data_IF_351934249862
#
_entry.id   IF_351934249862
#
_cell.length_a   1.000
_cell.length_b   1.000
_cell.length_c   1.000
_cell.angle_alpha   90.00
_cell.angle_beta   90.00
_cell.angle_gamma   90.00
#
_symmetry.space_group_name_H-M   'P 1'
#
loop_
_entity.id
_entity.type
_entity.pdbx_description
1 polymer ?
#
# COMPACT_ATOMS: atom_id res chain seq x y z
N UNK A 1 -40.18 -62.57 67.45
CA UNK A 1 -39.83 -61.09 67.26
C UNK A 1 -38.82 -60.86 65.70
N UNK A 2 -39.58 -59.89 64.83
CA UNK A 2 -39.43 -60.37 63.73
C UNK A 2 -38.09 -58.78 63.39
N UNK A 3 -37.51 -59.16 62.35
CA UNK A 3 -36.52 -58.16 62.10
C UNK A 3 -35.13 -58.18 61.42
N UNK A 4 -34.44 -57.91 60.30
CA UNK A 4 -34.84 -57.42 59.26
C UNK A 4 -33.65 -57.45 58.17
N UNK A 5 -33.91 -57.81 56.95
CA UNK A 5 -32.77 -58.40 56.09
C UNK A 5 -32.39 -56.81 56.00
N UNK A 6 -31.63 -55.97 55.96
CA UNK A 6 -31.13 -54.51 54.93
C UNK A 6 -29.59 -54.96 54.06
N UNK A 7 -29.83 -55.16 52.94
CA UNK A 7 -28.95 -55.47 51.72
C UNK A 7 -28.50 -53.69 51.29
N UNK A 8 -27.38 -53.23 51.22
CA UNK A 8 -27.10 -51.68 51.30
C UNK A 8 -26.29 -51.96 49.55
N UNK A 9 -27.38 -51.85 48.87
CA UNK A 9 -27.11 -51.31 47.55
C UNK A 9 -25.73 -50.50 47.32
N UNK A 10 -25.21 -50.61 45.96
CA UNK A 10 -24.02 -49.52 45.59
C UNK A 10 -24.50 -48.63 44.51
N UNK A 11 -25.15 -47.94 44.55
CA UNK A 11 -25.44 -46.91 43.46
C UNK A 11 -24.20 -46.49 42.73
N UNK A 12 -23.41 -46.93 41.66
CA UNK A 12 -22.85 -46.10 40.75
C UNK A 12 -23.14 -45.43 39.90
N UNK A 13 -22.80 -44.05 39.92
CA UNK A 13 -23.24 -42.89 38.71
C UNK A 13 -22.53 -42.95 37.23
N UNK A 14 -24.00 -43.49 36.90
CA UNK A 14 -23.15 -43.38 34.84
C UNK A 14 -22.58 -41.73 34.62
N UNK A 15 -21.22 -41.63 34.56
CA UNK A 15 -20.64 -40.75 34.24
C UNK A 15 -20.51 -40.79 32.60
N UNK A 16 -21.97 -39.93 32.16
CA UNK A 16 -21.92 -40.11 30.63
C UNK A 16 -21.32 -38.46 29.92
N UNK A 17 -20.32 -39.19 29.79
CA UNK A 17 -19.00 -38.44 29.08
C UNK A 17 -19.67 -37.60 27.57
N UNK A 18 -19.84 -36.37 28.02
CA UNK A 18 -20.28 -35.56 26.91
C UNK A 18 -19.32 -34.95 25.62
N UNK A 19 -19.02 -35.52 24.59
CA UNK A 19 -18.10 -35.20 23.79
C UNK A 19 -18.24 -33.85 23.24
N UNK A 20 -18.17 -32.66 23.71
CA UNK A 20 -18.32 -31.63 23.05
C UNK A 20 -17.20 -31.54 21.41
N UNK A 21 -17.94 -31.69 20.26
CA UNK A 21 -16.80 -31.49 19.44
C UNK A 21 -16.88 -29.89 19.28
N UNK A 22 -15.77 -29.63 19.59
CA UNK A 22 -15.40 -28.46 19.15
C UNK A 22 -14.92 -27.80 17.71
N UNK A 23 -15.69 -27.27 17.13
CA UNK A 23 -15.81 -26.90 15.73
C UNK A 23 -14.64 -25.73 15.61
N UNK A 24 -12.85 -26.23 15.52
CA UNK A 24 -12.11 -25.22 14.90
C UNK A 24 -12.27 -24.76 13.47
N UNK A 25 -12.74 -23.26 13.05
CA UNK A 25 -13.06 -22.96 12.10
C UNK A 25 -11.41 -22.28 12.22
N UNK A 26 -10.59 -22.97 10.88
CA UNK A 26 -8.88 -22.64 10.95
C UNK A 26 -9.10 -21.56 10.40
N UNK A 27 -9.10 -20.02 10.49
CA UNK A 27 -8.86 -19.13 9.06
C UNK A 27 -7.87 -19.78 8.24
N UNK A 28 -8.19 -19.56 7.05
CA UNK A 28 -7.16 -19.48 5.80
C UNK A 28 -7.00 -18.59 5.07
N UNK A 29 -5.81 -17.83 5.52
CA UNK A 29 -5.27 -16.45 4.47
C UNK A 29 -5.42 -16.51 3.07
N UNK A 30 -5.24 -15.76 2.62
CA UNK A 30 -4.88 -15.35 0.90
C UNK A 30 -3.33 -15.79 0.63
N UNK A 31 -3.25 -16.30 -0.59
CA UNK A 31 -2.19 -16.98 -0.68
C UNK A 31 -0.99 -15.60 -0.79
N UNK A 32 0.03 -15.88 -0.29
CA UNK A 32 1.16 -15.18 -0.56
C UNK A 32 2.35 -15.54 -0.34
N UNK A 33 2.77 -16.99 -0.27
CA UNK A 33 3.95 -17.93 0.01
C UNK A 33 5.35 -16.90 -0.74
N UNK A 34 4.92 -16.55 -1.86
CA UNK A 34 5.88 -15.70 -2.53
C UNK A 34 5.98 -14.76 -2.70
N UNK A 35 5.71 -13.77 -2.03
CA UNK A 35 5.84 -12.41 -2.05
C UNK A 35 6.52 -11.27 -2.06
N UNK A 36 6.88 -11.06 -4.05
CA UNK A 36 7.85 -10.03 -4.44
C UNK A 36 7.33 -8.84 -4.57
N UNK A 37 8.69 -7.81 -5.10
CA UNK A 37 7.67 -6.36 -5.40
C UNK A 37 6.63 -6.61 -6.13
N UNK A 38 6.56 -7.71 -7.58
CA UNK A 38 5.88 -7.59 -8.65
C UNK A 38 4.70 -8.18 -8.56
N UNK A 39 4.86 -9.16 -7.79
CA UNK A 39 3.18 -10.10 -7.18
C UNK A 39 2.44 -8.75 -6.12
N UNK A 40 3.34 -8.51 -5.76
CA UNK A 40 2.74 -7.25 -4.08
C UNK A 40 2.32 -5.91 -5.28
N UNK A 41 2.59 -5.42 -6.07
CA UNK A 41 1.89 -4.15 -7.05
C UNK A 41 0.80 -4.74 -7.66
N UNK A 42 0.67 -5.71 -8.00
CA UNK A 42 -0.53 -6.29 -8.71
C UNK A 42 -1.90 -6.81 -8.05
N UNK A 43 -1.15 -7.15 -6.53
CA UNK A 43 -2.37 -7.21 -5.43
C UNK A 43 -3.42 -6.33 -5.33
N UNK A 44 -4.60 -6.62 -5.43
CA UNK A 44 -5.83 -5.73 -4.48
C UNK A 44 -5.63 -5.31 -3.07
N UNK A 45 -5.93 -3.82 -3.21
CA UNK A 45 -5.40 -3.39 -1.79
C UNK A 45 -6.03 -4.13 -0.30
N UNK A 46 -7.55 -4.46 -0.81
CA UNK A 46 -8.33 -5.48 0.08
C UNK A 46 -7.17 -6.63 0.87
N UNK A 47 -6.84 -7.02 -0.83
CA UNK A 47 -5.81 -8.78 -0.14
C UNK A 47 -4.47 -8.01 0.17
N UNK A 48 -4.20 -7.10 0.15
CA UNK A 48 -3.00 -6.54 0.69
C UNK A 48 -2.93 -6.11 2.47
N UNK A 49 -4.02 -5.65 2.83
CA UNK A 49 -4.98 -5.22 4.07
C UNK A 49 -5.29 -6.25 4.89
N UNK A 50 -5.55 -7.22 4.42
CA UNK A 50 -6.04 -8.71 4.78
C UNK A 50 -4.43 -9.57 5.23
N UNK A 51 -3.89 -9.69 4.51
CA UNK A 51 -2.41 -10.13 4.39
C UNK A 51 -1.39 -9.40 5.62
N UNK A 52 -1.64 -8.26 5.67
CA UNK A 52 -0.82 -7.11 7.04
C UNK A 52 -1.46 -7.82 8.07
N UNK A 53 -2.80 -7.74 7.74
CA UNK A 53 -3.32 -7.99 9.68
C UNK A 53 -3.48 -9.86 9.85
N UNK A 54 -3.23 -10.80 9.02
CA UNK A 54 -3.08 -12.36 9.25
C UNK A 54 -1.45 -11.94 9.64
N UNK A 55 -0.74 -11.28 9.19
CA UNK A 55 0.58 -11.70 9.51
C UNK A 55 0.63 -10.98 10.99
N UNK A 56 0.44 -9.43 11.04
CA UNK A 56 0.46 -8.80 12.40
C UNK A 56 -0.44 -9.62 13.52
N UNK A 57 -1.12 -10.17 13.61
CA UNK A 57 -1.75 -11.70 14.35
C UNK A 57 -0.62 -12.42 14.95
N UNK A 58 -0.53 -12.90 13.70
CA UNK A 58 0.86 -14.01 13.68
C UNK A 58 1.97 -13.87 14.12
N UNK A 59 2.39 -12.86 13.84
CA UNK A 59 3.51 -11.84 15.08
C UNK A 59 3.55 -11.46 16.37
N UNK A 60 1.93 -11.21 16.88
CA UNK A 60 1.74 -11.23 18.51
C UNK A 60 2.04 -12.41 18.83
N UNK A 61 1.84 -13.67 18.79
CA UNK A 61 2.52 -14.66 19.04
C UNK A 61 4.03 -15.05 19.62
N UNK A 62 4.37 -16.43 19.33
CA UNK A 62 5.53 -17.24 19.41
C UNK A 62 5.99 -17.13 17.80
N UNK A 63 6.85 -16.62 17.56
CA UNK A 63 8.05 -16.13 16.28
C UNK A 63 8.43 -17.48 15.67
N UNK A 64 9.26 -18.58 16.61
CA UNK A 64 9.56 -19.74 16.71
C UNK A 64 8.60 -20.90 16.24
N UNK A 65 7.32 -20.35 16.22
CA UNK A 65 5.76 -21.44 15.76
C UNK A 65 5.25 -20.95 14.19
N UNK A 66 6.06 -19.79 13.87
CA UNK A 66 5.76 -19.31 12.34
C UNK A 66 6.65 -19.96 11.51
N UNK A 67 5.79 -19.71 10.11
CA UNK A 67 6.27 -20.96 9.33
C UNK A 67 7.49 -20.14 8.11
N UNK A 68 8.43 -20.53 7.41
CA UNK A 68 9.48 -19.93 7.51
C UNK A 68 8.91 -18.54 6.40
N UNK A 69 8.12 -18.86 5.33
CA UNK A 69 7.55 -17.98 4.57
C UNK A 69 6.84 -17.29 4.72
N UNK A 70 6.13 -17.37 6.22
CA UNK A 70 5.67 -16.32 6.91
C UNK A 70 6.72 -15.36 7.13
N UNK A 71 7.82 -15.81 7.96
CA UNK A 71 8.41 -14.90 8.20
C UNK A 71 9.25 -14.13 7.40
N UNK A 72 9.37 -14.56 6.00
CA UNK A 72 9.70 -13.78 4.73
C UNK A 72 8.95 -13.15 4.47
N UNK A 73 7.49 -13.36 4.03
CA UNK A 73 6.32 -12.72 4.08
C UNK A 73 6.32 -11.47 4.68
N UNK A 74 6.63 -11.70 5.82
CA UNK A 74 6.29 -10.65 7.06
C UNK A 74 8.00 -9.56 7.04
N UNK A 75 8.93 -9.75 6.96
CA UNK A 75 10.01 -9.57 6.60
C UNK A 75 9.55 -8.21 4.89
N UNK A 76 8.90 -8.85 4.07
CA UNK A 76 9.03 -8.32 2.96
C UNK A 76 7.98 -7.08 2.82
N UNK A 77 6.89 -7.59 3.94
CA UNK A 77 5.79 -6.41 3.96
C UNK A 77 6.51 -5.21 4.89
N UNK A 78 7.17 -5.52 5.69
CA UNK A 78 8.13 -4.40 6.54
C UNK A 78 8.87 -3.60 5.85
N UNK A 79 9.73 -4.29 5.50
CA UNK A 79 10.95 -3.66 4.60
C UNK A 79 11.31 -3.74 3.08
N UNK A 80 10.58 -4.64 2.65
CA UNK A 80 10.79 -4.59 1.17
C UNK A 80 10.33 -3.29 0.39
N UNK A 81 11.18 -3.32 -1.27
CA UNK A 81 11.29 -2.00 -2.10
C UNK A 81 9.38 -1.76 -2.56
N UNK A 82 8.71 -1.50 -1.51
CA UNK A 82 7.17 -0.94 -2.01
C UNK A 82 7.27 0.48 -0.99
N UNK A 83 6.12 0.70 -1.17
CA UNK A 83 5.38 1.92 -0.75
C UNK A 83 6.32 2.82 -0.82
N UNK A 84 6.74 3.74 0.23
CA UNK A 84 7.76 4.97 0.22
C UNK A 84 9.00 4.25 0.04
N UNK A 85 9.65 3.25 0.06
CA UNK A 85 10.90 2.53 -0.25
C UNK A 85 11.28 1.98 -1.12
N UNK A 86 9.89 2.23 -2.68
CA UNK A 86 10.35 1.34 -3.59
C UNK A 86 11.03 2.66 -4.76
N UNK A 87 12.10 1.82 -5.15
CA UNK A 87 13.79 2.82 -5.53
C UNK A 87 12.91 3.99 -6.68
N UNK A 88 13.25 5.16 -6.26
CA UNK A 88 12.78 6.63 -6.65
C UNK A 88 12.77 6.50 -8.20
N UNK A 89 11.91 7.25 -8.90
CA UNK A 89 11.67 7.01 -10.42
C UNK A 89 11.15 5.71 -11.08
N UNK A 90 10.88 4.33 -9.92
CA UNK A 90 10.79 2.90 -10.79
C UNK A 90 9.25 3.44 -10.89
N UNK A 91 9.13 1.90 -11.74
CA UNK A 91 6.90 1.92 -11.85
C UNK A 91 6.39 2.09 -10.81
N UNK A 92 7.39 0.95 -9.66
CA UNK A 92 6.44 0.46 -8.54
C UNK A 92 5.79 1.91 -7.35
N UNK A 93 7.60 2.82 -7.66
CA UNK A 93 7.12 4.16 -7.06
C UNK A 93 5.95 5.06 -7.79
N UNK A 94 5.81 5.29 -8.84
CA UNK A 94 4.87 5.86 -9.77
C UNK A 94 3.09 4.70 -9.54
N UNK A 95 3.11 4.13 -9.21
CA UNK A 95 1.87 2.86 -9.36
C UNK A 95 1.48 3.43 -7.67
N UNK A 96 2.44 3.96 -6.72
CA UNK A 96 1.58 4.15 -5.58
C UNK A 96 2.04 5.66 -5.04
N UNK A 97 2.10 6.04 -5.93
CA UNK A 97 1.49 7.74 -5.68
C UNK A 97 -0.02 7.55 -5.02
N UNK A 98 0.04 8.90 -4.26
CA UNK A 98 -1.07 9.19 -3.69
C UNK A 98 -1.99 10.10 -4.68
N UNK A 99 -3.11 10.18 -5.19
CA UNK A 99 -3.93 11.18 -5.89
C UNK A 99 -3.75 12.63 -5.59
N UNK A 100 -3.35 13.12 -4.12
CA UNK A 100 -3.19 14.49 -3.90
C UNK A 100 -1.35 14.63 -4.47
N UNK A 101 -0.60 13.52 -4.67
CA UNK A 101 0.96 13.98 -5.19
C UNK A 101 0.61 14.20 -7.08
N UNK A 102 -0.25 12.78 -7.43
CA UNK A 102 -0.76 13.12 -8.37
C UNK A 102 -1.35 14.37 -9.33
N UNK A 103 -2.31 15.07 -8.23
CA UNK A 103 -2.66 16.75 -8.68
C UNK A 103 -1.99 17.41 -8.29
N UNK A 104 -0.97 17.73 -7.15
CA UNK A 104 -0.40 18.25 -6.72
C UNK A 104 1.03 18.70 -8.05
N UNK A 105 1.61 17.64 -8.29
CA UNK A 105 2.76 17.66 -9.57
C UNK A 105 2.39 17.84 -10.79
N UNK A 106 0.87 17.92 -11.10
CA UNK A 106 0.03 18.17 -11.88
C UNK A 106 0.07 19.37 -12.17
N UNK A 107 -0.61 20.17 -11.40
CA UNK A 107 -0.49 21.77 -10.98
C UNK A 107 1.17 22.44 -11.02
N UNK A 108 1.58 21.95 -10.50
CA UNK A 108 3.42 22.33 -10.07
C UNK A 108 3.71 22.15 -11.78
N UNK A 109 3.81 21.51 -12.33
CA UNK A 109 4.76 21.17 -13.79
C UNK A 109 3.66 21.86 -14.66
N UNK A 110 2.30 22.17 -14.35
CA UNK A 110 1.53 23.02 -15.65
C UNK A 110 1.84 24.23 -15.37
N UNK A 111 1.56 24.89 -14.52
CA UNK A 111 2.48 26.11 -13.75
C UNK A 111 3.77 26.53 -14.37
N UNK A 112 5.06 25.59 -14.12
CA UNK A 112 5.73 25.63 -14.75
C UNK A 112 5.96 25.67 -16.65
N UNK A 113 5.08 25.18 -17.37
CA UNK A 113 5.23 24.86 -18.23
C UNK A 113 3.99 26.46 -19.04
N UNK A 114 3.36 26.34 -18.19
CA UNK A 114 2.73 27.98 -18.82
C UNK A 114 3.56 29.14 -18.96
N UNK A 115 3.97 29.02 -17.43
CA UNK A 115 5.27 30.67 -16.99
C UNK A 115 6.62 30.55 -18.69
N UNK A 116 6.52 29.21 -19.02
CA UNK A 116 7.79 29.10 -20.23
C UNK A 116 6.83 29.26 -21.40
N UNK A 117 5.71 28.65 -21.96
CA UNK A 117 5.44 29.15 -22.89
C UNK A 117 4.56 30.74 -23.24
N UNK A 118 4.21 30.97 -22.17
CA UNK A 118 3.46 32.71 -21.97
C UNK A 118 5.42 33.32 -22.34
N UNK A 119 6.30 32.91 -21.78
CA UNK A 119 7.47 33.89 -21.77
C UNK A 119 8.25 33.42 -23.03
N UNK A 120 7.92 32.40 -24.20
CA UNK A 120 8.62 32.60 -25.36
C UNK A 120 7.55 33.29 -26.41
N UNK A 121 6.53 33.09 -26.08
CA UNK A 121 5.39 34.33 -27.13
C UNK A 121 5.90 35.18 -26.93
N UNK A 122 6.17 36.06 -25.13
CA UNK A 122 6.85 37.14 -25.39
C UNK A 122 7.71 37.72 -25.68
N UNK A 123 8.81 36.88 -25.86
CA UNK A 123 9.90 37.27 -26.09
C UNK A 123 10.41 36.99 -27.63
N UNK A 124 9.05 36.31 -28.64
CA UNK A 124 8.94 36.60 -30.05
C UNK A 124 8.52 38.06 -30.27
N UNK A 125 7.67 38.86 -29.27
CA UNK A 125 6.90 40.11 -30.01
C UNK A 125 7.92 41.01 -29.80
N UNK A 126 8.61 41.02 -28.49
CA UNK A 126 10.01 41.92 -28.08
C UNK A 126 10.98 41.86 -28.84
N UNK A 127 11.47 41.10 -29.56
CA UNK A 127 12.07 40.94 -30.97
C UNK A 127 11.72 41.48 -31.72
N UNK A 128 10.64 41.43 -32.05
CA UNK A 128 9.84 42.46 -33.14
C UNK A 128 9.60 43.81 -33.21
N UNK A 129 9.47 44.54 -31.74
CA UNK A 129 9.05 45.58 -31.34
C UNK A 129 10.66 46.05 -31.34
N UNK A 130 11.66 45.78 -30.87
CA UNK A 130 13.00 46.08 -30.49
C UNK A 130 13.46 46.26 -32.47
N UNK A 131 13.12 45.50 -33.07
CA UNK A 131 13.33 45.75 -34.84
C UNK A 131 12.75 47.12 -35.10
N UNK A 132 11.35 47.25 -34.91
CA UNK A 132 10.94 48.19 -35.29
C UNK A 132 11.44 49.22 -35.08
N UNK A 133 11.50 49.67 -33.21
CA UNK A 133 12.07 50.86 -33.16
C UNK A 133 13.30 51.24 -33.39
N UNK A 134 14.85 50.04 -33.63
CA UNK A 134 15.73 50.36 -34.73
C UNK A 134 15.16 50.96 -35.66
N UNK A 135 14.34 50.43 -36.47
CA UNK A 135 14.17 51.16 -37.99
C UNK A 135 13.38 52.44 -37.91
N UNK A 136 12.55 52.62 -37.05
CA UNK A 136 12.10 53.93 -36.85
C UNK A 136 13.36 55.20 -36.33
N UNK A 137 14.12 54.59 -35.84
CA UNK A 137 15.34 55.33 -35.36
C UNK A 137 16.08 55.71 -36.13
N UNK A 138 16.58 54.79 -37.28
CA UNK A 138 17.45 54.79 -37.96
C UNK A 138 17.00 55.72 -39.46
N UNK A 139 15.49 55.58 -39.99
CA UNK A 139 14.41 56.83 -40.37
C UNK A 139 14.24 58.23 -39.90
N UNK A 140 14.43 58.14 -38.44
CA UNK A 140 14.44 59.89 -37.84
C UNK A 140 15.61 60.30 -38.08
N UNK A 141 17.08 59.48 -37.83
CA UNK A 141 18.06 59.95 -38.17
C UNK A 141 18.67 60.01 -39.62
N UNK A 142 18.42 59.46 -40.50
CA UNK A 142 18.48 59.26 -42.10
C UNK A 142 18.10 60.51 -42.80
N UNK A 143 16.92 61.15 -42.53
CA UNK A 143 16.82 62.52 -42.69
C UNK A 143 18.03 63.48 -42.66
N UNK A 144 18.22 64.05 -43.57
CA UNK A 144 19.12 65.57 -43.95
C UNK A 144 18.05 66.73 -43.23
#
# INVERSE_FOLDING_TARGET
MLASIRSRGFYLPLIRRINRFSSTTVYEPPKFEELNTSTWLKMNKETKDEIIEYLDWKMEADWSGMAQHEQRAAYFVSFGDWGPRAEPSSKAAQMQMSGAEIILRGIFSGVLFAAVAVSALNYGEDRKVSKNLEMLKKNAEGNP
#
